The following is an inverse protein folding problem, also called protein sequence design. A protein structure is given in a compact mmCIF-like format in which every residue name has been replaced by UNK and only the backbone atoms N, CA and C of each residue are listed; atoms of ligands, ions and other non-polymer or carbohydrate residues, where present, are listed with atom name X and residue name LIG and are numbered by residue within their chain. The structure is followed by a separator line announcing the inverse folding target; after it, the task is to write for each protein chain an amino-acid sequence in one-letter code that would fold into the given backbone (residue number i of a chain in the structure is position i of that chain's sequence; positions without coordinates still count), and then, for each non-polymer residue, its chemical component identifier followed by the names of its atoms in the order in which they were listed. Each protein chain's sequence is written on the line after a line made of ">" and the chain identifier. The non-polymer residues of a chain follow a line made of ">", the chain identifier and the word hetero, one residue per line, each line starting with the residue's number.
data_IF_223732311570
#
_entry.id   IF_223732311570
#
_cell.length_a   1.000
_cell.length_b   1.000
_cell.length_c   1.000
_cell.angle_alpha   90.00
_cell.angle_beta   90.00
_cell.angle_gamma   90.00
#
_symmetry.space_group_name_H-M   'P 1'
#
loop_
_entity.id
_entity.type
_entity.pdbx_description
1 polymer ?
#
# COMPACT_ATOMS: atom_id res chain seq x y z
N UNK A 1 19.61 6.95 -23.04
CA UNK A 1 19.31 6.95 -21.70
C UNK A 1 17.69 6.90 -21.67
N UNK A 2 16.80 6.07 -21.71
CA UNK A 2 15.26 6.08 -21.73
C UNK A 2 15.03 6.42 -20.48
N UNK A 3 14.29 7.21 -20.85
CA UNK A 3 13.67 8.98 -20.06
C UNK A 3 12.63 7.75 -19.61
N UNK A 4 12.78 7.88 -17.74
CA UNK A 4 12.19 7.04 -17.02
C UNK A 4 10.56 8.13 -17.10
N UNK A 5 9.78 7.44 -17.24
CA UNK A 5 8.13 7.78 -17.52
C UNK A 5 7.15 7.50 -16.92
N UNK A 6 6.36 8.34 -16.47
CA UNK A 6 5.30 7.97 -15.50
C UNK A 6 4.34 7.18 -16.67
N UNK A 7 3.98 5.75 -16.69
CA UNK A 7 3.18 5.13 -16.77
C UNK A 7 1.38 4.85 -16.52
N UNK A 8 0.40 4.46 -16.80
CA UNK A 8 -0.85 4.01 -16.62
C UNK A 8 -0.66 3.37 -15.42
N UNK A 9 0.40 2.27 -14.95
CA UNK A 9 0.12 1.75 -13.56
C UNK A 9 0.11 2.46 -12.45
N UNK A 10 1.09 3.41 -12.72
CA UNK A 10 1.76 4.94 -11.99
C UNK A 10 0.71 5.68 -11.77
N UNK A 11 -0.43 5.96 -12.83
CA UNK A 11 -1.79 6.80 -12.44
C UNK A 11 -2.59 6.15 -12.08
N UNK A 12 -2.84 4.96 -12.39
CA UNK A 12 -3.84 3.72 -11.21
C UNK A 12 -3.48 4.39 -9.88
N UNK A 13 -2.33 3.92 -9.79
CA UNK A 13 -1.97 3.84 -8.14
C UNK A 13 -2.34 5.31 -7.60
N UNK A 14 -2.19 6.49 -8.16
CA UNK A 14 -2.88 7.87 -7.47
C UNK A 14 -4.56 7.61 -7.02
N UNK A 15 -5.30 7.07 -7.36
CA UNK A 15 -6.58 6.68 -7.66
C UNK A 15 -6.98 6.08 -5.62
N UNK A 16 -5.87 5.90 -5.36
CA UNK A 16 -5.52 5.43 -4.08
C UNK A 16 -5.31 6.45 -3.06
N UNK A 17 -5.02 7.58 -3.51
CA UNK A 17 -4.76 9.42 -2.26
C UNK A 17 -6.34 9.18 -1.79
N UNK A 18 -6.10 8.95 -0.76
CA UNK A 18 -6.93 9.33 0.34
C UNK A 18 -6.92 8.97 1.55
N UNK A 19 -8.62 8.74 2.41
CA UNK A 19 -8.45 8.16 3.53
C UNK A 19 -9.65 6.95 3.82
N UNK A 20 -9.12 5.96 4.24
CA UNK A 20 -10.01 4.81 4.00
C UNK A 20 -9.89 4.15 5.64
N UNK A 21 -10.63 3.34 5.71
CA UNK A 21 -10.93 2.66 7.21
C UNK A 21 -10.88 1.29 6.11
N UNK A 22 -10.67 0.51 6.99
CA UNK A 22 -10.59 -1.31 6.82
C UNK A 22 -11.15 -1.66 8.03
N UNK A 23 -11.62 -2.92 7.73
CA UNK A 23 -12.55 -4.35 8.29
C UNK A 23 -11.51 -5.54 7.79
N UNK A 24 -10.74 -6.44 9.20
CA UNK A 24 -10.02 -7.51 8.94
C UNK A 24 -10.65 -8.23 9.78
N UNK A 25 -9.91 -9.80 9.42
CA UNK A 25 -10.74 -10.79 10.44
C UNK A 25 -9.38 -11.54 10.47
N UNK A 26 -8.34 -11.53 11.70
CA UNK A 26 -7.33 -12.07 12.06
C UNK A 26 -7.67 -13.54 13.45
N UNK A 27 -6.43 -14.88 12.62
CA UNK A 27 -6.98 -15.81 13.13
C UNK A 27 -6.05 -15.86 14.04
N UNK A 28 -6.30 -16.09 15.44
CA UNK A 28 -5.21 -15.97 16.42
C UNK A 28 -5.01 -17.66 17.15
N UNK A 29 -3.81 -17.90 16.89
CA UNK A 29 -3.08 -19.49 17.26
C UNK A 29 -4.05 -20.01 18.20
N UNK A 30 -4.34 -19.43 19.25
CA UNK A 30 -5.06 -19.91 20.00
C UNK A 30 -6.24 -19.48 20.91
N UNK A 31 -7.31 -19.38 19.58
CA UNK A 31 -8.91 -19.09 19.80
C UNK A 31 -9.92 -18.82 18.54
N UNK A 32 -10.72 -17.99 18.70
CA UNK A 32 -11.63 -17.53 17.99
C UNK A 32 -11.04 -16.37 17.02
N UNK A 33 -11.02 -16.55 15.62
CA UNK A 33 -10.72 -15.09 15.19
C UNK A 33 -11.18 -13.80 15.69
N UNK A 34 -10.66 -12.92 15.39
CA UNK A 34 -10.59 -11.88 16.06
C UNK A 34 -10.75 -10.65 14.78
N UNK A 35 -12.36 -9.44 14.96
CA UNK A 35 -12.64 -8.61 13.88
C UNK A 35 -11.10 -7.51 14.14
N UNK A 36 -10.63 -6.87 13.11
CA UNK A 36 -9.32 -5.80 13.35
C UNK A 36 -10.16 -5.11 12.43
N UNK A 37 -10.04 -3.40 12.83
CA UNK A 37 -10.44 -2.30 12.35
C UNK A 37 -9.13 -0.99 12.54
N UNK A 38 -8.98 -0.46 11.29
CA UNK A 38 -7.73 0.64 11.34
C UNK A 38 -8.46 1.44 10.12
N UNK A 39 -7.49 2.33 10.33
CA UNK A 39 -7.74 4.25 8.98
C UNK A 39 -6.13 3.86 8.12
N UNK A 40 -5.91 3.97 7.36
CA UNK A 40 -5.12 4.50 6.00
C UNK A 40 -4.84 6.03 6.06
N UNK A 41 -4.21 6.79 5.81
CA UNK A 41 -3.90 7.88 5.35
C UNK A 41 -3.08 7.75 4.31
N UNK A 42 -3.54 7.66 2.90
CA UNK A 42 -2.80 7.75 1.71
C UNK A 42 -2.17 9.01 1.12
N UNK A 43 -0.79 9.03 0.63
CA UNK A 43 -0.59 9.98 -0.12
C UNK A 43 0.65 9.66 -1.17
N UNK A 44 0.38 11.01 -2.16
CA UNK A 44 1.32 10.52 -3.56
C UNK A 44 2.68 10.94 -2.42
N UNK A 45 3.79 10.56 -3.54
CA UNK A 45 4.79 10.64 -3.52
C UNK A 45 5.53 11.12 -4.57
N UNK A 46 5.13 12.32 -5.39
CA UNK A 46 5.41 12.58 -6.54
C UNK A 46 4.42 11.79 -7.74
N UNK A 47 4.19 11.40 -8.83
CA UNK A 47 3.89 10.75 -9.56
C UNK A 47 4.42 9.28 -9.66
N UNK A 48 5.08 8.64 -9.07
CA UNK A 48 5.20 7.19 -9.30
C UNK A 48 5.12 6.53 -8.02
N UNK A 49 4.78 6.77 -6.91
CA UNK A 49 4.35 6.45 -5.76
C UNK A 49 2.99 6.42 -5.11
N UNK A 50 2.70 6.15 -4.07
CA UNK A 50 2.35 6.16 -3.00
C UNK A 50 2.95 6.13 -1.54
N UNK A 51 2.06 6.88 -0.32
CA UNK A 51 2.91 6.21 0.56
C UNK A 51 1.29 5.74 1.69
N UNK A 52 1.30 4.85 1.83
CA UNK A 52 0.00 4.61 2.87
C UNK A 52 0.53 4.80 4.67
N UNK A 53 0.18 5.18 5.27
CA UNK A 53 0.36 5.61 6.95
C UNK A 53 -1.10 4.97 7.50
N UNK A 54 -0.98 3.56 7.98
CA UNK A 54 -1.80 2.74 8.48
C UNK A 54 -1.92 2.72 10.18
N UNK A 55 -3.09 3.02 10.98
CA UNK A 55 -3.05 2.76 12.03
C UNK A 55 -4.45 1.94 12.88
N UNK A 56 -3.90 0.88 13.40
CA UNK A 56 -5.03 -0.19 13.32
C UNK A 56 -4.95 -0.53 15.26
N UNK A 57 -6.12 -1.28 15.53
CA UNK A 57 -6.48 -1.51 16.45
C UNK A 57 -6.26 -2.99 16.95
N UNK A 58 -5.29 -3.79 17.66
CA UNK A 58 -5.12 -4.86 17.59
C UNK A 58 -6.20 -5.17 18.67
N UNK A 59 -6.56 -6.93 18.81
CA UNK A 59 -6.65 -7.48 20.00
C UNK A 59 -5.70 -7.46 21.36
N UNK A 60 -6.55 -6.75 22.28
CA UNK A 60 -5.61 -6.35 23.39
C UNK A 60 -5.68 -4.41 23.61
N UNK A 61 -4.57 -4.25 24.11
CA UNK A 61 -3.98 -2.70 24.72
C UNK A 61 -3.34 -2.17 23.74
N UNK A 62 -3.36 -2.74 22.40
CA UNK A 62 -2.03 -2.44 21.41
C UNK A 62 -2.39 -1.82 20.27
N UNK A 63 -1.96 -0.42 20.09
CA UNK A 63 -1.99 0.16 18.38
C UNK A 63 -1.43 -0.63 17.94
N UNK A 64 -1.50 -0.86 16.53
CA UNK A 64 -0.70 -1.32 15.17
C UNK A 64 -0.37 -0.06 14.44
N UNK A 65 0.83 0.48 13.84
CA UNK A 65 1.69 1.17 13.08
C UNK A 65 1.64 0.82 11.95
N UNK A 66 1.35 0.78 10.48
CA UNK A 66 1.79 0.42 9.49
C UNK A 66 2.36 1.03 8.49
N UNK A 67 3.36 1.16 7.32
CA UNK A 67 3.80 2.12 6.66
C UNK A 67 4.07 1.27 5.33
N UNK A 68 3.37 1.55 4.31
CA UNK A 68 3.42 0.64 3.12
C UNK A 68 3.52 1.58 1.57
N UNK A 69 4.49 1.36 1.08
CA UNK A 69 5.41 2.42 0.13
C UNK A 69 4.79 1.54 -1.45
N UNK A 70 4.19 1.61 -2.36
CA UNK A 70 4.26 1.20 -3.80
C UNK A 70 4.09 1.98 -4.67
N UNK A 71 5.24 1.27 -5.56
CA UNK A 71 5.59 2.25 -7.11
C UNK A 71 6.36 1.13 -7.63
N UNK A 72 7.32 2.04 -8.69
CA UNK A 72 8.39 1.01 -9.30
C UNK A 72 8.68 1.81 -10.41
N UNK A 73 10.39 2.11 -10.93
CA UNK A 73 11.08 2.65 -11.90
C UNK A 73 11.73 1.48 -12.35
N UNK A 74 11.42 0.44 -12.48
CA UNK A 74 11.61 -0.85 -13.24
C UNK A 74 12.10 -0.22 -14.64
N UNK A 75 13.17 0.25 -15.55
CA UNK A 75 13.18 0.39 -16.68
C UNK A 75 13.12 -0.80 -17.59
N UNK A 76 12.26 -0.31 -18.42
CA UNK A 76 11.49 -1.94 -19.42
C UNK A 76 13.37 -2.40 -19.74
N UNK A 77 13.45 -3.49 -19.56
CA UNK A 77 14.16 -4.16 -19.96
C UNK A 77 14.13 -4.17 -22.06
N UNK A 78 14.84 -4.01 -22.36
CA UNK A 78 15.34 -4.07 -24.09
C UNK A 78 14.96 -5.61 -24.09
N UNK A 79 13.99 -6.13 -24.56
CA UNK A 79 13.26 -6.95 -25.25
C UNK A 79 14.26 -7.77 -26.52
N UNK A 80 15.93 -8.09 -25.60
CA UNK A 80 16.51 -9.40 -26.22
C UNK A 80 15.53 -10.50 -26.56
N UNK A 81 15.25 -10.48 -28.01
CA UNK A 81 15.75 -11.36 -28.79
C UNK A 81 14.94 -11.29 -30.12
N UNK A 82 15.58 -11.51 -31.33
CA UNK A 82 15.26 -11.75 -32.80
C UNK A 82 13.70 -11.84 -33.04
#
# INVERSE_FOLDING_TARGET
>A
MDKETVTEQHRWLQQLVGNWTYEATAQMPDGPSEALTGTDHVRALGNFWIVAEGEGKMPGEGSAQMVLTIGGIYPRALNQKE
#
